data_IF_726847569505
#
_entry.id   IF_726847569505
#
_cell.length_a   1.000
_cell.length_b   1.000
_cell.length_c   1.000
_cell.angle_alpha   90.00
_cell.angle_beta   90.00
_cell.angle_gamma   90.00
#
_symmetry.space_group_name_H-M   'P 1'
#
loop_
_entity.id
_entity.type
_entity.pdbx_description
1 polymer ?
#
# COMPACT_ATOMS: atom_id res chain seq x y z
N UNK A 1 -11.06 7.41 -1.64
CA UNK A 1 -10.39 8.75 -1.23
C UNK A 1 -9.19 8.00 -0.12
N UNK A 2 -8.06 8.49 -0.40
CA UNK A 2 -7.37 8.25 0.46
C UNK A 2 -6.93 9.79 1.67
N UNK A 3 -6.36 9.22 2.57
CA UNK A 3 -6.15 10.54 3.80
C UNK A 3 -4.65 10.29 3.55
N UNK A 4 -3.79 11.64 3.23
CA UNK A 4 -2.61 12.21 3.41
C UNK A 4 -1.60 12.28 4.30
N UNK A 5 -1.31 11.32 5.11
CA UNK A 5 -0.95 11.53 6.32
C UNK A 5 0.69 11.90 5.57
N UNK A 6 1.06 11.44 4.87
CA UNK A 6 2.51 11.56 4.14
C UNK A 6 3.65 12.46 4.97
N UNK A 7 3.05 13.66 4.84
CA UNK A 7 4.30 14.49 5.97
C UNK A 7 3.83 14.78 7.10
N UNK A 8 2.55 14.78 7.69
CA UNK A 8 2.00 15.04 8.85
C UNK A 8 0.60 14.33 9.43
N UNK A 9 0.11 13.73 10.72
CA UNK A 9 -0.94 13.76 10.67
C UNK A 9 -1.30 14.53 11.22
N UNK A 10 -2.30 15.32 10.56
CA UNK A 10 -2.68 15.92 10.34
C UNK A 10 -4.60 16.36 11.06
N UNK A 11 -5.18 14.86 11.10
CA UNK A 11 -6.32 14.67 11.29
C UNK A 11 -6.49 14.26 13.17
N UNK A 12 -7.21 15.11 13.73
CA UNK A 12 -7.23 14.76 15.26
C UNK A 12 -8.49 13.57 15.10
N UNK A 13 -8.39 13.21 17.07
CA UNK A 13 -9.44 12.18 16.76
C UNK A 13 -10.63 12.10 16.61
N UNK A 14 -10.77 13.18 17.44
CA UNK A 14 -12.66 13.80 17.34
C UNK A 14 -13.48 14.16 16.03
N UNK A 15 -12.19 14.51 15.13
CA UNK A 15 -12.80 14.93 13.54
C UNK A 15 -12.48 13.84 12.56
N UNK A 16 -11.79 12.69 13.07
CA UNK A 16 -11.72 11.56 12.59
C UNK A 16 -13.29 10.57 12.46
N UNK A 17 -13.77 10.86 13.82
CA UNK A 17 -14.94 10.07 14.27
C UNK A 17 -15.94 11.13 13.72
N UNK A 18 -15.90 11.90 13.03
CA UNK A 18 -17.02 13.03 12.69
C UNK A 18 -16.90 12.62 11.31
N UNK A 19 -15.63 12.67 10.47
CA UNK A 19 -15.05 12.16 9.25
C UNK A 19 -15.95 10.64 8.75
N UNK A 20 -15.62 9.57 9.52
CA UNK A 20 -16.27 8.41 9.45
C UNK A 20 -17.75 8.28 9.40
N UNK A 21 -18.24 9.08 10.18
CA UNK A 21 -20.23 9.28 9.90
C UNK A 21 -20.38 9.74 8.50
N UNK A 22 -19.70 10.58 8.16
CA UNK A 22 -19.96 11.28 6.80
C UNK A 22 -19.35 10.39 5.50
N UNK A 23 -18.12 9.55 5.90
CA UNK A 23 -17.79 8.62 4.75
C UNK A 23 -18.72 7.46 4.39
N UNK A 24 -19.46 6.98 5.55
CA UNK A 24 -20.62 6.29 5.75
C UNK A 24 -21.67 6.43 5.02
N UNK A 25 -22.39 7.93 5.37
CA UNK A 25 -23.28 8.57 5.00
C UNK A 25 -23.44 8.61 3.46
N UNK A 26 -22.04 9.26 2.98
CA UNK A 26 -21.73 9.73 1.45
C UNK A 26 -21.29 8.53 0.48
N UNK A 27 -20.95 7.15 1.67
CA UNK A 27 -20.59 5.80 0.93
C UNK A 27 -19.41 5.52 0.17
N UNK A 28 -18.52 6.53 1.18
CA UNK A 28 -17.31 6.83 0.30
C UNK A 28 -16.31 5.66 1.45
N UNK A 29 -15.64 4.78 0.18
CA UNK A 29 -14.75 4.25 0.62
C UNK A 29 -13.22 5.03 1.30
N UNK A 30 -12.71 4.75 2.55
CA UNK A 30 -11.25 5.63 2.92
C UNK A 30 -10.58 4.71 2.84
N UNK A 31 -9.30 4.87 2.84
CA UNK A 31 -7.94 4.48 2.56
C UNK A 31 -7.34 5.49 3.36
N UNK A 32 -5.90 5.05 3.86
CA UNK A 32 -4.72 5.98 4.09
C UNK A 32 -3.31 5.92 3.77
N UNK A 33 -2.40 6.79 2.73
CA UNK A 33 -1.16 6.69 3.11
C UNK A 33 -0.74 7.13 4.19
N UNK A 34 0.49 6.27 4.73
CA UNK A 34 1.16 6.88 6.33
C UNK A 34 2.46 7.88 6.01
N UNK A 35 3.32 8.00 6.80
CA UNK A 35 4.36 9.14 6.45
C UNK A 35 5.51 8.19 6.05
N UNK A 36 5.72 9.46 4.86
CA UNK A 36 7.18 9.18 4.16
C UNK A 36 8.16 8.89 4.62
N UNK A 37 8.49 9.15 5.68
CA UNK A 37 9.67 9.05 6.86
C UNK A 37 9.68 7.84 7.75
N UNK A 38 8.93 6.51 7.03
CA UNK A 38 8.97 5.49 7.76
C UNK A 38 10.29 4.43 6.97
N UNK A 39 11.18 3.82 8.25
CA UNK A 39 12.21 2.90 7.54
C UNK A 39 11.96 1.78 8.71
N UNK A 40 11.93 0.87 8.78
CA UNK A 40 11.93 -0.24 9.55
C UNK A 40 12.73 -1.01 9.55
N UNK A 41 13.96 -0.51 8.74
CA UNK A 41 14.90 -1.14 8.80
C UNK A 41 16.16 -0.47 8.97
N UNK A 42 15.65 0.93 9.42
CA UNK A 42 16.77 2.08 10.34
C UNK A 42 17.80 1.27 11.37
N UNK A 43 19.12 1.18 10.37
CA UNK A 43 20.40 1.42 11.50
C UNK A 43 20.57 2.07 12.81
N UNK A 44 20.12 3.27 13.09
CA UNK A 44 20.21 4.30 14.18
C UNK A 44 18.43 3.98 14.68
N UNK A 45 18.80 3.40 16.10
CA UNK A 45 17.24 3.47 16.85
C UNK A 45 16.24 4.65 17.21
N UNK A 46 17.09 5.51 17.08
CA UNK A 46 16.39 6.86 17.39
C UNK A 46 15.13 7.25 15.97
N UNK A 47 15.07 6.71 14.61
CA UNK A 47 14.90 6.54 13.17
C UNK A 47 13.95 5.44 13.16
N UNK A 48 14.30 4.57 13.97
CA UNK A 48 13.40 3.32 13.97
C UNK A 48 11.94 3.64 14.97
N UNK A 49 12.98 4.12 16.21
CA UNK A 49 11.61 4.67 16.80
C UNK A 49 10.34 5.34 16.72
N UNK A 50 11.18 6.49 15.28
CA UNK A 50 10.35 6.90 14.83
C UNK A 50 9.32 6.46 14.22
N UNK A 51 9.86 5.77 13.27
CA UNK A 51 8.89 4.84 12.58
C UNK A 51 7.78 3.88 12.73
N UNK A 52 8.20 3.79 14.16
CA UNK A 52 6.67 2.84 15.35
C UNK A 52 6.18 3.91 15.32
N UNK A 53 6.29 5.36 15.88
CA UNK A 53 5.54 6.46 16.10
C UNK A 53 4.88 6.59 15.07
N UNK A 54 5.60 6.83 13.82
CA UNK A 54 4.60 7.16 12.42
C UNK A 54 3.75 6.19 12.14
N UNK A 55 3.41 5.17 12.56
CA UNK A 55 2.72 3.94 12.09
C UNK A 55 1.71 3.70 12.99
N UNK A 56 2.15 3.56 14.00
CA UNK A 56 1.16 3.65 15.64
C UNK A 56 0.33 4.77 15.53
N UNK A 57 0.99 5.86 15.54
CA UNK A 57 -0.28 7.11 15.08
C UNK A 57 -1.25 7.32 13.82
N UNK A 58 -0.85 6.63 12.93
CA UNK A 58 -1.22 6.84 12.08
C UNK A 58 -1.89 5.58 11.91
N UNK A 59 -2.12 4.73 12.48
CA UNK A 59 -2.87 3.42 12.68
C UNK A 59 -4.48 3.92 13.82
N UNK A 60 -3.96 4.62 14.70
CA UNK A 60 -5.02 5.22 15.77
C UNK A 60 -6.26 5.64 14.94
N UNK A 61 -5.79 6.55 14.08
CA UNK A 61 -6.57 8.10 14.12
C UNK A 61 -7.23 7.44 12.34
N UNK A 62 -6.56 6.58 12.01
CA UNK A 62 -6.76 6.13 10.53
C UNK A 62 -8.31 5.00 11.07
N UNK A 63 -8.27 4.28 12.20
CA UNK A 63 -9.01 3.25 13.26
C UNK A 63 -10.55 4.21 13.53
N UNK A 64 -9.73 5.14 14.11
CA UNK A 64 -10.97 6.50 14.11
C UNK A 64 -11.52 7.21 13.31
N UNK A 65 -11.50 6.90 12.12
CA UNK A 65 -11.55 7.26 10.89
C UNK A 65 -12.49 6.49 10.38
N UNK A 66 -12.61 5.02 10.06
CA UNK A 66 -13.03 4.05 9.47
C UNK A 66 -11.89 3.86 8.45
N UNK A 67 -10.77 4.36 8.21
CA UNK A 67 -9.73 3.33 7.06
C UNK A 67 -10.23 1.94 6.75
N UNK A 68 -10.18 1.76 6.28
CA UNK A 68 -10.26 0.34 5.74
C UNK A 68 -8.75 -0.23 5.26
N UNK A 69 -7.84 0.59 5.10
CA UNK A 69 -6.29 0.29 4.28
C UNK A 69 -5.18 1.30 4.51
N UNK A 70 -4.54 0.98 5.48
CA UNK A 70 -3.39 2.05 5.43
C UNK A 70 -2.26 1.58 5.08
N UNK A 71 -1.40 2.37 3.99
CA UNK A 71 -0.53 2.07 2.69
C UNK A 71 0.58 2.87 3.83
N UNK A 72 1.94 2.31 3.37
CA UNK A 72 2.91 3.47 3.61
C UNK A 72 3.91 2.28 3.15
N UNK A 73 5.70 3.14 2.79
CA UNK A 73 6.60 2.42 2.37
C UNK A 73 7.69 1.72 3.39
N UNK A 74 7.16 0.17 3.16
CA UNK A 74 8.68 -0.04 4.48
C UNK A 74 9.80 0.40 5.14
N UNK A 75 10.51 0.61 3.59
CA UNK A 75 12.10 1.04 4.47
C UNK A 75 12.79 1.03 3.19
N UNK A 76 13.94 0.84 3.82
CA UNK A 76 15.08 0.68 2.72
C UNK A 76 16.17 -0.16 3.47
N UNK A 77 17.00 -0.95 2.43
CA UNK A 77 17.68 -1.71 1.98
C UNK A 77 18.75 -1.55 2.96
N UNK A 78 19.91 -0.69 2.98
CA UNK A 78 20.42 0.49 3.60
C UNK A 78 21.95 -0.20 3.31
N UNK A 79 22.21 -1.55 2.20
CA UNK A 79 22.85 -1.93 1.91
C UNK A 79 22.99 -3.40 2.47
N UNK A 80 21.98 -3.62 3.54
CA UNK A 80 21.96 -4.95 3.84
C UNK A 80 21.70 -5.84 3.27
N UNK A 81 21.53 -7.27 3.21
CA UNK A 81 21.61 -8.49 2.52
C UNK A 81 19.66 -8.06 2.33
N UNK A 82 18.91 -8.60 1.38
CA UNK A 82 17.35 -8.56 1.15
C UNK A 82 16.63 -9.32 2.28
N UNK A 83 17.07 -10.72 2.37
CA UNK A 83 16.48 -11.51 3.49
C UNK A 83 16.65 -11.08 5.05
N UNK A 84 18.07 -10.62 5.04
CA UNK A 84 18.26 -10.03 6.34
C UNK A 84 17.45 -8.78 6.58
N UNK A 85 16.93 -7.95 5.88
CA UNK A 85 15.92 -6.54 5.88
C UNK A 85 14.39 -7.37 5.94
N UNK A 86 13.75 -8.61 5.16
CA UNK A 86 12.95 -8.76 5.16
C UNK A 86 12.31 -9.18 6.85
N UNK A 87 13.46 -10.31 7.00
CA UNK A 87 13.50 -10.76 8.71
C UNK A 87 13.37 -9.50 9.76
N UNK A 88 14.28 -8.28 9.47
CA UNK A 88 14.16 -7.52 10.33
C UNK A 88 13.09 -6.28 10.41
N UNK A 89 12.27 -6.03 9.03
CA UNK A 89 11.40 -5.22 8.83
C UNK A 89 9.46 -6.49 9.64
N UNK A 90 9.58 -7.42 9.36
CA UNK A 90 9.21 -8.12 9.46
C UNK A 90 8.87 -7.44 11.86
N UNK A 91 9.87 -8.34 12.20
CA UNK A 91 10.26 -8.34 13.67
C UNK A 91 9.92 -7.42 14.38
N UNK A 92 9.79 -5.61 13.50
CA UNK A 92 9.72 -4.50 13.66
C UNK A 92 8.38 -4.21 13.89
N UNK A 93 7.49 -4.85 12.61
CA UNK A 93 6.23 -4.99 12.31
C UNK A 93 5.27 -6.08 13.50
N UNK A 94 5.82 -6.74 13.90
CA UNK A 94 5.33 -7.33 14.91
C UNK A 94 5.33 -6.82 16.12
N UNK A 95 6.21 -6.25 16.56
CA UNK A 95 6.29 -5.41 17.80
C UNK A 95 4.96 -4.08 17.52
N UNK A 96 4.93 -3.50 16.39
CA UNK A 96 4.10 -2.56 15.77
C UNK A 96 2.40 -3.03 16.51
N UNK A 97 2.19 -4.28 15.26
CA UNK A 97 1.05 -5.08 15.69
C UNK A 97 0.60 -5.35 17.08
N UNK A 98 1.38 -5.88 18.06
CA UNK A 98 1.72 -6.45 19.08
C UNK A 98 1.49 -4.90 20.23
N UNK A 99 1.84 -3.85 19.82
CA UNK A 99 1.43 -2.90 20.34
C UNK A 99 -0.02 -2.36 20.41
N UNK A 100 -0.38 -2.05 18.90
CA UNK A 100 -1.41 -1.62 18.81
C UNK A 100 -2.86 -2.89 19.47
N UNK A 101 -2.42 -3.56 19.15
CA UNK A 101 -3.41 -5.04 19.82
C UNK A 101 -3.57 -5.22 21.45
N UNK A 102 -2.84 -5.21 22.03
CA UNK A 102 -2.24 -5.74 23.55
C UNK A 102 -1.72 -4.60 24.61
N UNK A 103 -1.09 -3.12 23.89
CA UNK A 103 -1.06 -2.30 24.73
C UNK A 103 -1.53 -1.31 24.47
N UNK A 104 -2.08 -0.23 23.63
CA UNK A 104 -3.34 0.28 23.41
C UNK A 104 -4.34 -0.10 22.68
N UNK A 105 -4.91 -1.82 22.59
CA UNK A 105 -6.27 -1.87 22.67
C UNK A 105 -7.00 -1.33 21.61
N UNK A 106 -6.54 -1.29 20.55
CA UNK A 106 -7.08 -0.27 19.24
C UNK A 106 -7.26 -1.01 18.33
N UNK A 107 -6.51 -1.99 18.21
CA UNK A 107 -6.59 -3.44 16.71
C UNK A 107 -6.99 -4.76 17.65
N UNK A 108 -8.38 -5.29 16.61
CA UNK A 108 -8.74 -6.56 17.08
C UNK A 108 -8.43 -7.65 16.35
N UNK A 109 -6.82 -8.47 16.57
CA UNK A 109 -6.69 -9.31 15.83
C UNK A 109 -7.50 -10.55 15.44
N UNK A 110 -8.59 -10.43 16.53
CA UNK A 110 -9.87 -11.57 15.71
C UNK A 110 -10.36 -11.15 14.76
N UNK A 111 -10.89 -10.03 14.57
CA UNK A 111 -11.54 -9.13 13.69
C UNK A 111 -11.33 -7.62 13.22
N UNK A 112 -10.13 -8.02 12.43
CA UNK A 112 -9.28 -6.77 12.20
C UNK A 112 -10.47 -5.71 11.22
N UNK A 113 -10.51 -4.61 11.82
CA UNK A 113 -11.15 -3.64 11.52
C UNK A 113 -10.11 -2.50 9.87
N UNK A 114 -8.97 -2.68 9.82
CA UNK A 114 -8.24 -2.41 9.09
C UNK A 114 -7.05 -3.23 8.65
N UNK A 115 -6.93 -2.97 7.04
CA UNK A 115 -5.61 -3.87 6.80
C UNK A 115 -4.46 -2.73 6.68
N UNK A 116 -2.98 -3.42 7.17
CA UNK A 116 -2.28 -2.80 6.96
C UNK A 116 -1.80 -3.24 5.39
N UNK A 117 -1.06 -2.36 4.55
CA UNK A 117 -1.03 -2.40 3.05
C UNK A 117 0.21 -1.84 3.12
N UNK A 118 2.01 -2.53 3.18
CA UNK A 118 3.24 -1.80 2.59
C UNK A 118 2.73 -2.30 1.25
N UNK A 119 3.63 -0.94 1.09
CA UNK A 119 3.28 -0.82 -0.79
C UNK A 119 4.43 -1.40 -1.86
N UNK A 120 4.19 -1.34 -2.87
CA UNK A 120 5.19 -2.14 -3.98
C UNK A 120 5.99 -0.54 -3.87
N UNK A 121 7.43 -0.68 -4.12
CA UNK A 121 8.40 0.77 -4.39
C UNK A 121 8.70 0.77 -5.73
N UNK A 122 9.06 1.94 -6.07
CA UNK A 122 9.66 1.75 -7.91
C UNK A 122 11.18 2.16 -7.71
N UNK A 123 11.56 2.62 -6.42
CA UNK A 123 13.18 2.17 -6.33
C UNK A 123 13.88 1.35 -6.21
N UNK A 124 14.85 0.74 -6.69
CA UNK A 124 15.65 -0.79 -6.72
C UNK A 124 16.41 -0.85 -4.71
N UNK A 125 16.63 0.32 -4.53
CA UNK A 125 16.99 0.48 -2.90
C UNK A 125 16.27 0.73 -1.79
N UNK A 126 15.01 1.12 -2.44
CA UNK A 126 13.97 0.37 -1.42
C UNK A 126 13.10 -1.04 -1.29
N UNK A 127 12.83 -1.70 0.14
CA UNK A 127 12.26 -2.93 0.11
C UNK A 127 10.82 -2.78 -0.02
N UNK A 128 10.26 -3.72 -0.72
CA UNK A 128 8.92 -3.29 -1.61
C UNK A 128 8.85 -4.08 -2.88
N UNK A 129 9.40 -4.99 -2.83
CA UNK A 129 9.08 -5.71 -4.71
C UNK A 129 8.08 -6.22 -4.06
N UNK A 130 7.11 -7.46 -5.26
CA UNK A 130 6.14 -7.94 -4.88
C UNK A 130 6.27 -9.23 -3.93
N UNK A 131 7.26 -9.99 -4.20
CA UNK A 131 7.89 -10.97 -3.80
C UNK A 131 7.85 -10.91 -1.80
N UNK A 132 8.68 -9.73 -1.83
CA UNK A 132 9.03 -9.35 -0.41
C UNK A 132 7.95 -9.15 0.46
N UNK A 133 6.51 -8.46 -0.42
CA UNK A 133 5.61 -7.54 0.37
C UNK A 133 4.91 -9.16 0.33
N UNK A 134 4.83 -9.97 -0.32
CA UNK A 134 3.73 -11.35 -0.13
C UNK A 134 4.35 -12.63 0.67
N UNK A 135 5.69 -11.96 0.91
CA UNK A 135 6.03 -13.33 1.90
C UNK A 135 6.38 -12.92 3.43
N UNK A 136 6.33 -11.15 3.52
CA UNK A 136 5.98 -10.53 4.49
C UNK A 136 4.88 -10.23 5.31
N UNK A 137 3.83 -10.32 4.06
CA UNK A 137 2.14 -11.08 4.51
C UNK A 137 1.49 -12.20 4.84
N UNK A 138 2.57 -12.81 4.10
CA UNK A 138 2.11 -14.27 4.52
C UNK A 138 2.47 -15.15 6.00
N UNK A 139 4.08 -14.16 6.24
CA UNK A 139 4.54 -15.11 7.60
C UNK A 139 3.68 -13.29 9.22
N UNK A 140 3.16 -12.69 8.60
CA UNK A 140 1.93 -12.01 9.65
C UNK A 140 1.07 -12.65 9.58
N UNK A 141 0.47 -13.15 8.96
CA UNK A 141 -0.85 -13.77 8.11
C UNK A 141 -1.52 -14.65 9.04
N UNK A 142 0.30 -15.56 8.99
CA UNK A 142 0.05 -16.99 9.39
C UNK A 142 0.51 -16.83 10.97
N UNK A 143 1.45 -16.15 11.43
CA UNK A 143 1.85 -15.99 13.15
C UNK A 143 0.01 -15.40 13.86
N UNK A 144 -0.62 -14.46 12.90
CA UNK A 144 -1.72 -14.11 13.92
C UNK A 144 -3.08 -14.66 13.69
N UNK A 145 -2.48 -15.60 12.73
CA UNK A 145 -3.58 -16.49 12.55
C UNK A 145 -5.37 -15.93 11.63
N UNK A 146 -4.95 -14.27 11.07
CA UNK A 146 -5.93 -13.70 10.63
C UNK A 146 -5.28 -12.65 9.30
N UNK A 147 -6.45 -12.32 8.71
CA UNK A 147 -6.00 -11.71 7.81
C UNK A 147 -6.15 -9.99 7.36
N UNK A 148 -4.67 -9.77 8.30
CA UNK A 148 -4.36 -8.61 8.48
C UNK A 148 -3.75 -7.72 8.25
N UNK A 149 -2.54 -8.23 7.02
CA UNK A 149 -1.69 -7.85 6.57
C UNK A 149 -1.92 -8.34 4.53
N UNK A 150 -1.86 -7.45 3.48
CA UNK A 150 -1.94 -7.59 2.10
C UNK A 150 -0.96 -6.66 1.74
N UNK A 151 -0.42 -6.84 0.47
CA UNK A 151 0.25 -5.70 -0.50
C UNK A 151 -0.57 -4.60 -0.84
N UNK A 152 0.05 -3.50 -0.74
CA UNK A 152 -0.81 -2.07 -1.65
C UNK A 152 -0.27 -1.87 -2.58
N UNK A 153 -0.69 -2.16 -3.91
CA UNK A 153 0.04 -2.71 -5.36
C UNK A 153 0.18 -1.32 -6.22
N UNK A 154 0.98 -1.12 -6.58
CA UNK A 154 1.16 0.46 -7.18
C UNK A 154 2.27 -0.31 -8.64
N UNK A 155 1.51 -0.35 -9.05
CA UNK A 155 1.18 -0.83 -11.00
C UNK A 155 2.41 -0.14 -11.78
N UNK A 156 2.41 1.45 -11.18
CA UNK A 156 3.39 2.07 -12.05
C UNK A 156 4.83 1.87 -11.32
N UNK A 157 5.24 1.90 -9.91
CA UNK A 157 6.20 1.48 -9.13
C UNK A 157 6.90 0.26 -9.65
N UNK A 158 6.01 -1.03 -9.91
CA UNK A 158 6.64 -1.84 -10.31
C UNK A 158 6.88 -2.14 -11.92
N UNK A 159 6.28 -1.16 -12.63
CA UNK A 159 6.87 -0.75 -13.72
C UNK A 159 8.20 -0.40 -13.83
N UNK A 160 8.00 1.19 -13.06
CA UNK A 160 9.70 1.93 -13.08
C UNK A 160 10.90 0.81 -12.30
N UNK A 161 10.23 0.05 -11.34
CA UNK A 161 11.04 -0.88 -10.32
C UNK A 161 12.11 -1.79 -11.51
N UNK A 162 11.18 -2.12 -12.48
CA UNK A 162 11.67 -2.86 -13.41
C UNK A 162 12.73 -2.30 -14.69
N UNK A 163 12.67 -1.16 -14.77
CA UNK A 163 13.31 0.00 -15.63
C UNK A 163 12.34 -0.62 -16.91
N UNK A 164 10.75 -0.34 -17.07
CA UNK A 164 10.15 -0.76 -17.84
C UNK A 164 9.87 -1.84 -18.60
N UNK A 165 10.38 -2.74 -18.07
CA UNK A 165 10.04 -4.34 -18.91
C UNK A 165 8.74 -4.80 -18.13
N UNK A 166 7.91 -4.31 -16.79
CA UNK A 166 7.04 -4.76 -16.51
C UNK A 166 5.73 -3.98 -16.76
N UNK A 167 5.32 -3.93 -18.24
CA UNK A 167 4.33 -3.10 -18.92
C UNK A 167 3.43 -3.90 -19.51
N UNK A 168 2.90 -5.04 -19.75
CA UNK A 168 2.10 -6.08 -20.93
C UNK A 168 0.92 -6.78 -20.05
N UNK A 169 -0.20 -6.70 -20.50
CA UNK A 169 -1.74 -7.40 -19.93
C UNK A 169 -0.45 -8.64 -18.83
N UNK A 170 0.04 -9.65 -19.70
CA UNK A 170 0.72 -10.69 -19.11
C UNK A 170 1.57 -10.65 -17.80
N UNK A 171 2.34 -9.51 -17.51
CA UNK A 171 3.02 -8.91 -16.52
C UNK A 171 1.92 -8.69 -15.29
N UNK A 172 0.75 -8.06 -15.58
CA UNK A 172 -0.01 -7.26 -15.03
C UNK A 172 -1.12 -9.20 -14.46
N UNK A 173 -1.31 -9.13 -14.88
CA UNK A 173 -1.97 -10.61 -14.86
C UNK A 173 -1.30 -11.82 -13.74
N UNK A 174 0.09 -11.60 -14.37
CA UNK A 174 1.16 -12.66 -13.06
C UNK A 174 1.20 -11.87 -11.88
N UNK A 175 1.41 -10.64 -11.68
CA UNK A 175 1.56 -10.36 -10.43
C UNK A 175 0.13 -10.52 -9.86
N UNK A 176 -1.60 -10.71 -10.55
CA UNK A 176 -2.24 -10.97 -9.85
C UNK A 176 -2.25 -12.09 -9.24
N UNK A 177 -1.47 -13.13 -10.24
CA UNK A 177 -1.63 -14.77 -10.32
C UNK A 177 -0.80 -15.07 -8.85
N UNK A 178 0.11 -13.71 -8.58
CA UNK A 178 1.36 -13.94 -7.65
C UNK A 178 0.74 -13.92 -5.96
N UNK A 179 0.27 -13.18 -6.04
CA UNK A 179 -0.70 -12.34 -5.08
C UNK A 179 -1.84 -13.26 -4.81
N UNK A 180 -2.56 -13.92 -5.60
CA UNK A 180 -3.75 -15.03 -5.22
C UNK A 180 -3.23 -16.31 -5.08
N UNK A 181 -2.11 -16.74 -5.66
CA UNK A 181 -1.46 -18.22 -5.15
C UNK A 181 -0.79 -17.78 -4.08
N UNK A 182 0.00 -16.83 -3.36
CA UNK A 182 0.32 -16.50 -2.38
C UNK A 182 -0.41 -16.52 -0.92
N UNK A 183 -1.17 -15.47 -1.47
CA UNK A 183 -2.31 -14.48 -0.38
C UNK A 183 -3.52 -15.55 0.10
N UNK A 184 -4.15 -16.10 -1.01
CA UNK A 184 -5.48 -16.48 -1.76
C UNK A 184 -6.21 -15.25 -1.62
N UNK A 185 -7.67 -15.93 -2.28
CA UNK A 185 -8.20 -15.14 -3.17
C UNK A 185 -9.07 -14.03 -2.70
N UNK A 186 -8.55 -13.63 -1.17
CA UNK A 186 -9.20 -12.81 -0.70
C UNK A 186 -8.47 -11.63 -0.76
N UNK A 187 -7.25 -11.30 -1.25
CA UNK A 187 -6.55 -10.10 -1.14
C UNK A 187 -6.82 -9.72 -2.67
N UNK A 188 -7.67 -10.21 -3.80
CA UNK A 188 -7.75 -9.87 -5.09
C UNK A 188 -9.34 -8.93 -4.76
N UNK A 189 -9.76 -9.67 -3.81
CA UNK A 189 -11.46 -9.07 -3.34
C UNK A 189 -10.98 -7.98 -2.32
N UNK A 190 -9.95 -6.99 -2.09
CA UNK A 190 -10.29 -5.74 -1.27
C UNK A 190 -9.02 -5.37 -1.35
N UNK A 191 -8.53 -5.48 -2.24
CA UNK A 191 -7.06 -4.92 -3.17
C UNK A 191 -6.68 -3.33 -2.77
N UNK A 192 -5.50 -2.74 -2.55
CA UNK A 192 -5.50 -1.63 -2.14
C UNK A 192 -4.58 -0.96 -3.52
N UNK A 193 -4.95 -0.39 -4.52
CA UNK A 193 -3.93 0.16 -5.84
C UNK A 193 -3.62 1.39 -5.77
N UNK A 194 -2.58 2.00 -6.04
CA UNK A 194 -2.62 3.38 -6.89
C UNK A 194 -1.69 2.64 -8.21
N UNK A 195 -2.25 4.29 -8.66
CA UNK A 195 -2.21 4.03 -10.49
C UNK A 195 -1.94 5.45 -10.41
N UNK A 196 -0.82 5.53 -11.26
CA UNK A 196 -0.21 6.93 -11.61
C UNK A 196 0.61 6.76 -12.99
N UNK A 197 0.71 8.13 -14.35
CA UNK A 197 1.59 7.97 -14.94
C UNK A 197 3.62 7.68 -13.77
N UNK A 198 4.32 7.55 -14.73
CA UNK A 198 5.72 7.89 -13.82
C UNK A 198 6.79 7.57 -14.71
N UNK A 199 7.68 8.34 -14.13
CA UNK A 199 9.03 8.73 -14.56
C UNK A 199 9.81 8.00 -14.04
N UNK A 200 10.93 7.54 -14.54
CA UNK A 200 11.69 6.55 -14.14
C UNK A 200 13.32 6.66 -14.42
N UNK A 201 14.51 6.41 -14.04
CA UNK A 201 15.71 6.57 -14.23
C UNK A 201 16.84 4.85 -14.13
N UNK A 202 17.61 5.11 -14.22
CA UNK A 202 18.95 3.86 -13.81
C UNK A 202 18.34 3.00 -12.76
N UNK A 203 17.72 3.95 -11.80
CA UNK A 203 17.61 3.51 -10.20
C UNK A 203 16.30 3.08 -9.95
N UNK A 204 15.05 3.08 -10.96
CA UNK A 204 13.78 2.96 -10.53
C UNK A 204 13.16 4.44 -10.48
N UNK A 205 12.44 4.56 -9.79
CA UNK A 205 11.37 5.60 -9.93
C UNK A 205 12.14 7.25 -9.80
N UNK A 206 11.89 8.22 -10.37
CA UNK A 206 11.81 9.40 -10.27
C UNK A 206 11.09 10.21 -9.15
N UNK A 207 9.20 9.89 -10.29
CA UNK A 207 8.30 11.33 -10.09
C UNK A 207 7.29 10.56 -10.41
N UNK A 208 6.29 10.41 -9.81
CA UNK A 208 4.80 10.06 -10.83
C UNK A 208 4.18 11.39 -11.73
N UNK A 209 3.77 11.09 -12.23
CA UNK A 209 3.48 12.02 -14.10
C UNK A 209 2.25 11.86 -14.15
N UNK A 210 1.42 12.53 -14.59
CA UNK A 210 0.06 12.09 -15.61
C UNK A 210 -0.07 10.99 -16.24
N UNK A 211 -0.79 10.28 -16.44
CA UNK A 211 -1.27 8.90 -16.96
C UNK A 211 -1.22 9.05 -18.49
N UNK A 212 -1.11 10.25 -19.23
CA UNK A 212 -0.97 10.14 -20.57
C UNK A 212 0.24 10.50 -20.68
N UNK A 213 0.71 11.21 -19.76
CA UNK A 213 2.36 11.28 -19.78
C UNK A 213 3.70 10.23 -19.79
N UNK A 214 3.01 9.25 -19.70
CA UNK A 214 3.75 7.97 -19.37
C UNK A 214 3.61 6.65 -20.25
N UNK A 215 4.49 6.28 -20.27
CA UNK A 215 4.43 4.86 -21.37
C UNK A 215 3.94 4.03 -20.58
N UNK A 216 4.07 4.44 -19.42
CA UNK A 216 2.90 2.72 -18.55
C UNK A 216 1.62 3.05 -18.88
N UNK A 217 1.34 1.63 -19.14
CA UNK A 217 0.29 0.83 -19.97
C UNK A 217 -1.10 0.73 -18.47
N UNK A 218 -1.34 1.57 -18.56
CA UNK A 218 -2.46 1.76 -17.20
C UNK A 218 -3.79 0.97 -17.36
N UNK A 219 -4.31 0.62 -19.15
CA UNK A 219 -5.50 0.49 -19.86
C UNK A 219 -5.24 -1.20 -19.62
N UNK A 220 -4.02 -1.55 -20.05
CA UNK A 220 -3.64 -3.04 -19.58
C UNK A 220 -3.78 -3.50 -18.12
N UNK A 221 -3.15 -2.65 -17.05
CA UNK A 221 -3.33 -3.05 -16.08
C UNK A 221 -5.42 -2.72 -15.50
N UNK A 222 -5.94 -2.29 -16.20
CA UNK A 222 -7.45 -1.99 -15.97
C UNK A 222 -8.17 -3.32 -16.72
N UNK A 223 -7.35 -3.96 -17.73
CA UNK A 223 -7.70 -4.87 -18.25
C UNK A 223 -7.99 -6.16 -17.59
N UNK A 224 -6.42 -6.58 -16.74
CA UNK A 224 -5.83 -7.11 -16.27
C UNK A 224 -6.98 -7.02 -14.61
N UNK A 225 -7.47 -6.15 -14.20
CA UNK A 225 -7.67 -6.52 -12.95
C UNK A 225 -9.76 -6.52 -13.07
N UNK A 226 -10.15 -6.39 -14.41
CA UNK A 226 -11.48 -6.38 -15.31
C UNK A 226 -11.53 -8.27 -14.92
N UNK A 227 -10.62 -8.62 -16.03
CA UNK A 227 -10.64 -10.27 -16.04
C UNK A 227 -10.56 -11.46 -15.05
N UNK A 228 -9.81 -10.63 -13.86
CA UNK A 228 -9.74 -11.39 -12.73
C UNK A 228 -10.76 -11.36 -11.79
N UNK A 229 -11.63 -10.15 -12.03
CA UNK A 229 -12.67 -9.75 -10.95
C UNK A 229 -11.82 -9.19 -10.19
N UNK A 230 -11.12 -8.23 -9.90
CA UNK A 230 -10.69 -7.34 -8.52
C UNK A 230 -11.29 -7.07 -8.08
N UNK A 231 -11.46 -7.10 -6.91
CA UNK A 231 -12.60 -5.81 -6.09
C UNK A 231 -11.66 -4.64 -4.79
N UNK A 232 -11.54 -3.81 -4.57
CA UNK A 232 -11.19 -3.28 -3.61
C UNK A 232 -11.31 -2.01 -4.15
N UNK A 233 -10.19 -0.65 -3.90
CA UNK A 233 -10.12 0.60 -4.10
C UNK A 233 -8.75 1.22 -5.04
N UNK A 234 -9.36 1.50 -5.58
CA UNK A 234 -7.87 2.32 -6.90
C UNK A 234 -7.83 4.03 -6.36
N UNK A 235 -6.78 4.16 -6.23
CA UNK A 235 -6.21 5.36 -5.93
C UNK A 235 -5.31 6.54 -6.73
N UNK A 236 -5.67 7.03 -6.87
CA UNK A 236 -4.62 7.95 -8.46
C UNK A 236 -3.88 8.78 -7.71
N UNK A 237 -2.82 8.60 -7.89
CA UNK A 237 -1.32 9.25 -7.35
C UNK A 237 -0.89 10.31 -8.32
N UNK A 238 -1.58 10.60 -9.51
CA UNK A 238 -0.96 11.39 -10.39
C UNK A 238 -0.92 12.68 -9.79
N UNK A 239 -0.30 13.60 -10.24
CA UNK A 239 -0.36 15.42 -10.58
C UNK A 239 -1.74 15.66 -10.46
N UNK A 240 -2.24 15.05 -11.52
CA UNK A 240 -3.44 15.80 -11.94
C UNK A 240 -4.85 14.48 -11.18
N UNK A 241 -4.83 14.25 -9.30
CA UNK A 241 -5.43 13.27 -9.10
C UNK A 241 -6.88 13.00 -9.66
N UNK A 242 -7.79 14.09 -9.45
CA UNK A 242 -9.19 14.02 -10.15
C UNK A 242 -9.56 13.50 -11.75
N UNK A 243 -8.56 14.64 -12.32
CA UNK A 243 -8.64 14.32 -13.65
C UNK A 243 -8.80 13.09 -14.45
N UNK A 244 -7.02 12.52 -13.93
CA UNK A 244 -6.75 11.10 -14.64
C UNK A 244 -7.59 10.11 -13.61
N UNK A 245 -8.23 9.80 -12.42
CA UNK A 245 -8.80 9.23 -11.94
C UNK A 245 -10.65 8.99 -12.84
N UNK A 246 -10.79 10.27 -13.37
CA UNK A 246 -12.19 9.94 -14.03
C UNK A 246 -11.71 9.58 -15.45
N UNK A 247 -10.28 10.04 -16.37
CA UNK A 247 -10.28 8.86 -17.33
C UNK A 247 -10.20 7.97 -17.12
N UNK A 248 -9.22 7.45 -16.15
CA UNK A 248 -9.22 5.38 -15.81
C UNK A 248 -10.82 5.05 -15.53
N UNK A 249 -11.75 5.93 -15.23
CA UNK A 249 -13.05 5.42 -14.75
C UNK A 249 -14.02 5.22 -15.85
N UNK A 250 -13.73 6.60 -16.82
CA UNK A 250 -14.33 6.48 -17.93
C UNK A 250 -13.91 4.77 -18.86
N UNK A 251 -12.53 4.89 -19.01
CA UNK A 251 -12.11 3.46 -19.78
C UNK A 251 -12.60 2.06 -19.18
N UNK A 252 -12.43 2.20 -18.13
CA UNK A 252 -12.86 0.82 -17.44
C UNK A 252 -14.21 0.63 -17.99
N UNK A 253 -15.06 1.71 -17.49
CA UNK A 253 -16.61 1.21 -17.72
C UNK A 253 -16.46 1.38 -19.80
N UNK A 254 -15.86 1.49 -19.99
CA UNK A 254 -16.17 1.31 -22.10
C UNK A 254 -15.37 -0.21 -22.18
N UNK A 255 -15.06 -0.85 -21.41
CA UNK A 255 -13.94 -2.58 -21.48
C UNK A 255 -15.34 -3.11 -21.10
#
# INVERSE_FOLDING_TARGET
MELEFVQRIWLEKEKALELKKLAEAEKVVLTCHGPYYVNLNAHKAEKLNQSWGYITNATKIALAAGVRSLTFHPGFYLQDDPKAVLQKIQEQFEKIIEALAYKYEVLDLKNPQIYFSPETTGKASAFGSLEELIQLSINLNEKYHCQLVKPCVDFAHLYARSLGVFNQYEDFAGALNKLQSGLGRWVLENMHIHLSGINYGKTGELKHLGIEESDFNFRAVLQALKDYNVSGTVICESPKLEEDALVMKKIYEEM
#
